data_IF_130098980548
#
_entry.id   IF_130098980548
#
_cell.length_a   1.000
_cell.length_b   1.000
_cell.length_c   1.000
_cell.angle_alpha   90.00
_cell.angle_beta   90.00
_cell.angle_gamma   90.00
#
_symmetry.space_group_name_H-M   'P 1'
#
loop_
_entity.id
_entity.type
_entity.pdbx_description
1 polymer ?
#
# COMPACT_ATOMS: atom_id res chain seq x y z
N UNK A 1 -28.08 7.37 -6.25
CA UNK A 1 -27.93 6.08 -5.33
C UNK A 1 -27.47 4.58 -6.19
N UNK A 2 -28.50 4.63 -7.61
CA UNK A 2 -27.50 3.63 -8.28
C UNK A 2 -26.10 3.81 -8.85
N UNK A 3 -25.77 5.24 -9.36
CA UNK A 3 -24.71 5.68 -9.69
C UNK A 3 -23.62 5.49 -8.84
N UNK A 4 -23.68 5.96 -7.54
CA UNK A 4 -23.08 5.36 -6.07
C UNK A 4 -22.67 4.29 -6.30
N UNK A 5 -23.82 3.43 -5.89
CA UNK A 5 -23.47 1.78 -6.02
C UNK A 5 -22.10 1.16 -7.02
N UNK A 6 -22.27 1.75 -8.51
CA UNK A 6 -21.83 1.44 -9.62
C UNK A 6 -20.58 1.74 -9.20
N UNK A 7 -20.14 2.54 -8.79
CA UNK A 7 -18.92 3.36 -8.45
C UNK A 7 -18.12 2.48 -7.83
N UNK A 8 -18.67 2.31 -6.30
CA UNK A 8 -18.18 1.16 -5.43
C UNK A 8 -18.67 -0.01 -5.60
N UNK A 9 -19.24 -0.84 -6.62
CA UNK A 9 -19.03 -2.30 -6.81
C UNK A 9 -17.91 -1.87 -7.88
N UNK A 10 -17.28 -0.82 -9.11
CA UNK A 10 -16.37 -0.56 -9.84
C UNK A 10 -14.51 -0.83 -8.78
N UNK A 11 -14.99 -0.28 -7.62
CA UNK A 11 -14.32 -0.27 -6.97
C UNK A 11 -13.42 -1.54 -5.85
N UNK A 12 -14.96 -2.26 -5.90
CA UNK A 12 -14.32 -3.41 -4.96
C UNK A 12 -13.58 -4.65 -6.10
N UNK A 13 -14.39 -4.74 -7.41
CA UNK A 13 -13.99 -5.54 -8.44
C UNK A 13 -12.76 -4.92 -8.61
N UNK A 14 -11.67 -3.57 -8.95
CA UNK A 14 -10.61 -3.13 -9.38
C UNK A 14 -9.97 -3.64 -7.90
N UNK A 15 -10.30 -3.45 -6.66
CA UNK A 15 -9.35 -3.64 -5.55
C UNK A 15 -9.38 -5.09 -5.24
N UNK A 16 -10.25 -6.34 -5.71
CA UNK A 16 -10.08 -7.55 -5.61
C UNK A 16 -8.97 -7.54 -7.10
N UNK A 17 -9.47 -7.10 -8.06
CA UNK A 17 -8.39 -8.10 -9.39
C UNK A 17 -6.79 -7.25 -8.83
N UNK A 18 -6.63 -5.63 -8.80
CA UNK A 18 -5.43 -5.58 -8.53
C UNK A 18 -4.64 -6.37 -7.25
N UNK A 19 -5.21 -6.41 -6.49
CA UNK A 19 -5.02 -7.29 -5.07
C UNK A 19 -4.36 -8.94 -5.79
N UNK A 20 -5.40 -9.73 -6.39
CA UNK A 20 -4.91 -10.73 -6.41
C UNK A 20 -3.54 -11.16 -7.45
N UNK A 21 -3.45 -9.71 -8.71
CA UNK A 21 -2.61 -9.68 -8.94
C UNK A 21 -1.15 -9.74 -8.55
N UNK A 22 -1.34 -8.62 -7.33
CA UNK A 22 -0.08 -8.03 -6.84
C UNK A 22 0.14 -9.67 -5.58
N UNK A 23 -0.49 -9.92 -5.29
CA UNK A 23 -0.94 -11.25 -4.46
C UNK A 23 0.21 -12.96 -5.20
N UNK A 24 -0.40 -12.72 -6.52
CA UNK A 24 0.47 -13.82 -7.22
C UNK A 24 1.77 -13.53 -7.86
N UNK A 25 1.80 -12.03 -8.11
CA UNK A 25 3.53 -11.46 -8.63
C UNK A 25 4.11 -11.98 -7.18
N UNK A 26 3.62 -10.99 -6.57
CA UNK A 26 4.84 -10.35 -4.99
C UNK A 26 4.69 -11.25 -3.84
N UNK A 27 3.42 -12.04 -3.20
CA UNK A 27 3.35 -11.96 -2.40
C UNK A 27 3.35 -13.66 -2.26
N UNK A 28 2.60 -14.34 -2.95
CA UNK A 28 3.10 -15.85 -3.37
C UNK A 28 4.22 -16.47 -3.56
N UNK A 29 5.37 -15.58 -3.78
CA UNK A 29 6.73 -16.10 -4.15
C UNK A 29 7.71 -15.45 -3.46
N UNK A 30 7.28 -14.88 -2.73
CA UNK A 30 8.29 -14.10 -1.73
C UNK A 30 7.94 -14.01 -0.03
N UNK A 31 7.07 -14.65 0.42
CA UNK A 31 6.80 -15.42 1.66
C UNK A 31 8.31 -15.22 2.60
N UNK A 32 9.71 -16.11 2.07
CA UNK A 32 10.63 -16.04 3.06
C UNK A 32 11.40 -14.97 2.70
N UNK A 33 11.89 -14.41 3.77
CA UNK A 33 12.49 -13.11 3.90
C UNK A 33 13.82 -13.46 2.93
N UNK A 34 14.33 -12.42 2.21
CA UNK A 34 15.47 -12.76 1.87
C UNK A 34 16.08 -11.29 1.47
N UNK A 35 17.27 -10.87 2.27
CA UNK A 35 17.97 -9.52 2.58
C UNK A 35 17.80 -8.69 0.74
N UNK A 36 18.05 -9.37 -0.33
CA UNK A 36 17.94 -9.29 -1.90
C UNK A 36 16.97 -9.11 -2.13
N UNK A 37 15.65 -9.63 -1.64
CA UNK A 37 14.15 -9.26 -2.57
C UNK A 37 13.21 -8.26 -1.59
N UNK A 38 13.93 -7.75 -0.74
CA UNK A 38 13.30 -7.13 0.28
C UNK A 38 12.66 -5.76 -0.17
N UNK A 39 11.34 -5.41 -0.60
CA UNK A 39 10.43 -4.44 -1.25
C UNK A 39 11.31 -3.26 -0.74
N UNK A 40 11.22 -1.93 -1.54
CA UNK A 40 11.92 -0.44 -1.39
C UNK A 40 10.90 -0.32 -0.34
N UNK A 41 9.80 -0.13 0.10
CA UNK A 41 8.56 0.38 0.81
C UNK A 41 9.06 -0.08 2.34
N UNK A 42 9.91 -1.53 2.16
CA UNK A 42 10.31 -1.76 3.47
C UNK A 42 11.48 -0.88 4.18
N UNK A 43 12.07 -0.67 3.27
CA UNK A 43 13.18 -0.08 3.43
C UNK A 43 12.75 1.55 3.93
N UNK A 44 12.27 1.97 2.95
CA UNK A 44 11.54 3.74 3.43
C UNK A 44 11.15 3.38 4.64
N UNK A 45 10.30 2.48 4.97
CA UNK A 45 9.56 2.08 6.43
C UNK A 45 10.41 2.18 7.87
N UNK A 46 11.55 1.27 7.33
CA UNK A 46 12.53 1.10 8.63
C UNK A 46 13.84 2.48 9.04
N UNK A 47 14.03 2.87 7.45
CA UNK A 47 15.04 4.13 7.71
C UNK A 47 14.61 5.22 8.00
N UNK A 48 12.67 5.46 7.71
CA UNK A 48 12.48 6.95 8.09
C UNK A 48 11.79 7.10 9.62
N UNK A 49 11.41 5.39 10.10
CA UNK A 49 11.00 5.06 11.46
C UNK A 49 11.90 4.70 12.23
N UNK A 50 13.24 4.40 11.94
CA UNK A 50 13.89 3.75 12.81
C UNK A 50 13.95 2.59 13.46
N UNK A 51 13.16 1.45 12.37
CA UNK A 51 12.36 0.17 13.15
C UNK A 51 13.46 -0.58 13.18
N UNK A 52 13.23 -1.49 14.05
CA UNK A 52 14.48 -2.86 14.21
C UNK A 52 13.72 -3.77 13.01
N UNK A 53 14.18 -4.16 12.44
CA UNK A 53 14.69 -5.04 11.02
C UNK A 53 13.97 -6.63 11.48
N UNK A 54 14.60 -6.86 12.74
CA UNK A 54 13.76 -8.19 13.62
C UNK A 54 12.97 -8.61 14.02
N UNK A 55 12.47 -6.99 14.40
CA UNK A 55 10.94 -7.26 15.43
C UNK A 55 9.98 -6.97 14.13
N UNK A 56 9.59 -6.99 12.42
CA UNK A 56 9.33 -6.90 12.08
C UNK A 56 8.84 -8.90 11.35
N UNK A 57 7.15 -8.68 11.73
CA UNK A 57 7.37 -10.09 10.75
C UNK A 57 7.20 -9.66 9.34
N UNK A 58 8.56 -10.34 8.72
CA UNK A 58 7.99 -9.93 7.17
C UNK A 58 7.38 -10.69 6.10
N UNK A 59 6.78 -11.51 6.47
CA UNK A 59 5.74 -12.07 5.77
C UNK A 59 4.20 -11.34 6.50
N UNK A 60 4.22 -11.10 7.55
CA UNK A 60 2.61 -10.28 8.24
C UNK A 60 2.93 -8.69 7.11
N UNK A 61 4.41 -8.11 7.11
CA UNK A 61 4.56 -6.80 6.53
C UNK A 61 4.66 -6.76 5.20
N UNK A 62 4.52 -8.00 4.08
CA UNK A 62 4.11 -8.06 2.60
C UNK A 62 2.56 -8.12 2.66
N UNK A 63 2.06 -9.11 2.85
CA UNK A 63 0.40 -9.14 3.22
C UNK A 63 0.15 -7.54 3.29
N UNK A 64 0.45 -6.66 4.70
CA UNK A 64 0.17 -5.32 4.58
C UNK A 64 0.42 -4.60 3.67
N UNK A 65 1.54 -4.32 3.18
CA UNK A 65 1.92 -3.48 2.38
C UNK A 65 1.03 -3.81 0.84
N UNK A 66 0.88 -5.40 0.28
CA UNK A 66 0.25 -5.47 -0.89
C UNK A 66 -1.17 -4.76 -0.55
N UNK A 67 -1.72 -4.84 0.61
CA UNK A 67 -3.40 -4.29 0.62
C UNK A 67 -2.95 -2.92 0.72
N UNK A 68 -2.07 -2.07 1.00
CA UNK A 68 -1.47 -0.35 1.22
C UNK A 68 -1.57 -0.52 -0.35
N UNK A 69 -0.49 -0.66 -0.83
CA UNK A 69 -0.02 -0.86 -2.51
C UNK A 69 -1.56 -0.09 -3.29
N UNK A 70 -2.25 -1.85 -2.92
CA UNK A 70 -3.50 -1.81 -3.69
C UNK A 70 -4.82 -0.50 -3.83
N UNK A 71 -4.31 -0.21 -2.41
CA UNK A 71 -5.81 0.75 -1.43
C UNK A 71 -5.04 1.95 -2.53
N UNK A 72 -3.39 2.32 -2.47
CA UNK A 72 -3.04 3.48 -3.03
C UNK A 72 -3.50 3.32 -4.90
N UNK A 73 -3.35 1.98 -5.30
CA UNK A 73 -3.59 2.58 -6.61
C UNK A 73 -4.91 2.23 -6.98
N UNK A 74 -5.95 1.97 -6.44
CA UNK A 74 -7.57 1.78 -6.88
C UNK A 74 -7.86 2.95 -6.68
N UNK A 75 -7.81 3.65 -5.66
CA UNK A 75 -7.82 5.14 -4.75
C UNK A 75 -7.48 5.71 -5.50
N UNK A 76 -6.66 6.00 -6.30
CA UNK A 76 -5.91 6.81 -7.38
C UNK A 76 -6.68 6.70 -8.62
N UNK A 77 -6.95 5.63 -9.16
CA UNK A 77 -7.63 5.58 -10.36
C UNK A 77 -8.68 5.54 -10.34
N UNK A 78 -10.02 5.08 -9.49
CA UNK A 78 -11.25 5.70 -9.02
C UNK A 78 -11.43 7.68 -9.19
N UNK A 79 -10.19 7.88 -8.36
CA UNK A 79 -10.50 9.40 -8.27
C UNK A 79 -9.81 10.17 -9.62
N UNK A 80 -9.25 9.81 -10.39
CA UNK A 80 -8.60 10.29 -11.37
C UNK A 80 -9.76 10.13 -12.75
N UNK A 81 -10.31 8.79 -12.54
CA UNK A 81 -11.09 8.21 -13.84
C UNK A 81 -12.66 9.09 -13.88
N UNK A 82 -12.91 9.61 -12.31
CA UNK A 82 -14.49 9.61 -12.39
C UNK A 82 -13.92 11.35 -12.24
N UNK A 83 -13.20 12.01 -11.74
CA UNK A 83 -13.15 13.47 -11.85
C UNK A 83 -12.51 14.00 -12.55
N UNK A 84 -11.84 13.37 -13.98
CA UNK A 84 -10.90 14.10 -14.42
C UNK A 84 -11.67 13.39 -16.30
N UNK A 85 -11.74 14.74 -17.31
CA UNK A 85 -11.81 13.84 -18.24
C UNK A 85 -11.03 13.88 -19.29
N UNK A 86 -9.97 14.28 -19.39
CA UNK A 86 -8.73 14.40 -20.05
C UNK A 86 -7.37 13.34 -19.41
N UNK A 87 -6.86 12.21 -20.15
CA UNK A 87 -6.14 10.88 -19.89
C UNK A 87 -4.70 12.28 -19.44
N UNK A 88 -4.53 13.08 -20.40
CA UNK A 88 -2.70 13.62 -19.87
C UNK A 88 -3.20 14.52 -18.37
N UNK A 89 -4.15 15.11 -17.55
CA UNK A 89 -4.41 15.50 -17.04
C UNK A 89 -4.69 14.26 -15.66
N UNK A 90 -5.17 13.07 -16.06
CA UNK A 90 -5.27 12.14 -15.17
C UNK A 90 -4.18 11.84 -14.52
N UNK A 91 -3.15 11.32 -15.84
CA UNK A 91 -1.79 11.01 -15.63
C UNK A 91 -0.71 11.82 -14.83
N UNK A 92 -0.96 13.21 -15.07
CA UNK A 92 -0.43 13.84 -14.14
C UNK A 92 -1.11 14.44 -12.66
N UNK A 93 -2.43 14.01 -12.36
CA UNK A 93 -3.48 14.06 -10.79
C UNK A 93 -2.83 12.82 -10.47
N UNK A 94 -2.58 11.79 -11.11
CA UNK A 94 -2.67 10.68 -10.40
C UNK A 94 -1.37 10.32 -9.92
N UNK A 95 -0.04 11.45 -10.20
CA UNK A 95 1.56 10.81 -9.70
C UNK A 95 1.35 11.55 -8.23
N UNK A 96 0.48 12.77 -8.46
CA UNK A 96 0.58 13.70 -7.13
C UNK A 96 -0.16 12.89 -6.20
N UNK A 97 -1.67 12.28 -6.11
CA UNK A 97 -2.39 11.75 -5.20
C UNK A 97 -1.40 10.19 -5.28
N UNK A 98 -0.85 9.36 -5.86
CA UNK A 98 -0.18 8.35 -5.69
C UNK A 98 0.86 8.67 -4.26
N UNK A 99 1.72 10.33 -4.57
CA UNK A 99 2.58 10.44 -3.51
C UNK A 99 2.01 10.30 -2.04
N UNK A 100 1.32 11.78 -2.62
CA UNK A 100 0.09 12.44 -1.27
C UNK A 100 0.01 10.32 -0.32
N UNK A 101 -0.92 9.92 -1.33
CA UNK A 101 -1.37 8.30 -0.04
C UNK A 101 -0.28 7.77 0.08
N UNK A 102 1.14 7.45 -0.94
CA UNK A 102 1.86 7.01 -0.18
C UNK A 102 2.70 7.52 1.29
N UNK A 103 2.70 8.42 1.31
CA UNK A 103 3.18 9.29 2.38
C UNK A 103 2.25 9.17 3.50
N UNK A 104 0.71 8.69 3.43
CA UNK A 104 -0.26 9.19 4.14
C UNK A 104 -0.15 7.29 5.14
N UNK A 105 -0.39 6.64 3.70
CA UNK A 105 -0.42 5.08 4.43
C UNK A 105 0.47 4.31 5.18
N UNK A 106 1.79 4.71 4.21
CA UNK A 106 3.04 4.19 5.16
C UNK A 106 3.38 4.82 6.02
N UNK A 107 3.00 6.17 6.50
CA UNK A 107 3.10 7.14 7.48
C UNK A 107 2.51 6.44 8.45
N UNK A 108 1.40 5.78 8.52
CA UNK A 108 0.35 5.42 9.67
C UNK A 108 0.92 3.80 10.27
N UNK A 109 1.35 3.49 8.67
CA UNK A 109 1.86 2.12 9.00
C UNK A 109 3.31 1.92 10.03
N UNK A 110 4.50 3.47 9.82
CA UNK A 110 5.54 3.47 10.24
C UNK A 110 5.40 3.44 11.66
N UNK A 111 3.98 4.35 12.66
CA UNK A 111 3.84 4.75 13.22
C UNK A 111 3.38 3.96 13.98
N UNK A 112 2.63 2.81 13.38
CA UNK A 112 2.02 1.36 13.78
C UNK A 112 3.12 0.44 14.58
N UNK A 113 3.86 0.28 13.90
CA UNK A 113 4.92 -0.94 13.93
C UNK A 113 6.19 -0.21 14.83
N UNK A 114 6.26 1.52 14.65
CA UNK A 114 7.12 2.22 15.82
C UNK A 114 6.76 1.96 17.31
N UNK A 115 5.20 2.36 17.50
CA UNK A 115 4.43 2.19 19.03
C UNK A 115 4.66 0.64 19.25
N UNK A 116 4.14 0.03 18.24
CA UNK A 116 4.27 -1.74 18.88
C UNK A 116 5.85 -2.08 19.61
N UNK A 117 6.56 -1.79 18.28
CA UNK A 117 8.09 -1.92 18.83
C UNK A 117 8.83 -1.43 20.49
N UNK A 118 7.91 -0.65 20.50
CA UNK A 118 8.61 0.54 21.75
C UNK A 118 7.61 -0.05 22.99
N UNK A 119 6.41 -0.79 22.81
CA UNK A 119 5.50 -1.77 24.21
C UNK A 119 6.45 -2.81 24.14
N UNK A 120 7.02 -3.91 23.20
CA UNK A 120 7.74 -4.53 23.34
C UNK A 120 8.98 -4.49 24.20
N UNK A 121 9.81 -3.46 23.66
CA UNK A 121 11.15 -3.58 24.88
C UNK A 121 10.10 -2.43 26.09
N UNK A 122 9.62 -2.29 26.69
CA UNK A 122 9.14 -1.90 27.81
C UNK A 122 8.71 -3.10 28.43
N UNK A 123 8.69 -4.32 28.27
CA UNK A 123 8.15 -5.62 28.02
C UNK A 123 9.41 -6.51 29.02
#
# INVERSE_FOLDING_TARGET
MKEILNILLEYIISYALVFLLYYLIFIRKKTKYNKNKVPVEYYYLVSLYGLRQKDIDYKKFMYISGLVNTFIIVTTYIVVSKLLNKWFIQLLCGIVIIILLIIICYGILGRYYQKKQNIEKRK
#
